data_IF_579789263121
#
_entry.id   IF_579789263121
#
_cell.length_a   1.000
_cell.length_b   1.000
_cell.length_c   1.000
_cell.angle_alpha   90.00
_cell.angle_beta   90.00
_cell.angle_gamma   90.00
#
_symmetry.space_group_name_H-M   'P 1'
#
loop_
_entity.id
_entity.type
_entity.pdbx_description
1 polymer ?
#
# COMPACT_ATOMS: atom_id res chain seq x y z
N UNK A 1 9.90 -21.53 -3.49
CA UNK A 1 9.34 -21.14 -5.11
C UNK A 1 8.17 -19.95 -4.64
N UNK A 2 7.96 -18.96 -5.41
CA UNK A 2 7.10 -17.97 -5.70
C UNK A 2 6.04 -18.76 -6.19
N UNK A 3 4.46 -18.44 -5.64
CA UNK A 3 3.11 -18.92 -6.10
C UNK A 3 3.53 -18.17 -8.25
N UNK A 4 3.25 -19.48 -8.86
CA UNK A 4 2.70 -18.21 -9.78
C UNK A 4 1.37 -17.40 -10.25
N UNK A 5 1.83 -16.45 -11.22
CA UNK A 5 0.69 -15.83 -11.48
C UNK A 5 -0.71 -16.14 -11.67
N UNK A 6 -1.27 -17.04 -12.04
CA UNK A 6 -2.31 -17.97 -12.37
C UNK A 6 -2.65 -18.47 -11.10
N UNK A 7 -1.83 -18.94 -10.38
CA UNK A 7 -2.17 -19.19 -9.04
C UNK A 7 -2.72 -18.23 -8.34
N UNK A 8 -2.08 -16.88 -7.97
CA UNK A 8 -2.11 -16.49 -7.09
C UNK A 8 -3.85 -15.65 -7.80
N UNK A 9 -3.84 -15.57 -9.10
CA UNK A 9 -5.31 -15.09 -9.34
C UNK A 9 -6.02 -15.76 -9.58
N UNK A 10 -6.38 -17.47 -9.70
CA UNK A 10 -7.21 -18.04 -9.18
C UNK A 10 -7.58 -18.37 -7.90
N UNK A 11 -6.97 -18.09 -6.32
CA UNK A 11 -7.28 -18.08 -5.03
C UNK A 11 -7.56 -16.56 -4.60
N UNK A 12 -7.44 -15.27 -5.69
CA UNK A 12 -7.65 -14.15 -5.29
C UNK A 12 -8.90 -13.95 -5.05
N UNK A 13 -9.60 -13.14 -4.02
CA UNK A 13 -10.58 -12.22 -3.61
C UNK A 13 -11.01 -11.68 -5.01
N UNK A 14 -12.24 -12.33 -5.73
CA UNK A 14 -12.31 -11.19 -6.82
C UNK A 14 -13.15 -9.68 -6.74
N UNK A 15 -13.03 -9.77 -5.46
CA UNK A 15 -13.61 -8.48 -5.05
C UNK A 15 -13.10 -6.96 -5.12
N UNK A 16 -11.64 -7.54 -5.06
CA UNK A 16 -10.25 -6.67 -5.02
C UNK A 16 -9.91 -6.62 -7.04
N UNK A 17 -10.44 -7.56 -7.89
CA UNK A 17 -10.37 -7.36 -9.32
C UNK A 17 -10.15 -5.99 -10.29
N UNK A 18 -11.45 -5.09 -9.70
CA UNK A 18 -11.53 -3.69 -10.47
C UNK A 18 -10.52 -2.82 -9.64
N UNK A 19 -9.84 -3.21 -9.11
CA UNK A 19 -9.15 -2.18 -7.93
C UNK A 19 -7.60 -1.99 -8.44
N UNK A 20 -7.29 -0.78 -8.43
CA UNK A 20 -5.53 -0.37 -9.11
C UNK A 20 -4.62 -1.93 -8.51
N UNK A 21 -3.77 -1.83 -9.22
CA UNK A 21 -2.65 -2.67 -9.18
C UNK A 21 -2.93 -3.93 -8.35
N UNK A 22 -4.13 -4.56 -9.08
CA UNK A 22 -4.78 -5.74 -8.09
C UNK A 22 -4.92 -7.11 -9.09
N UNK A 23 -4.80 -6.38 -10.53
CA UNK A 23 -5.57 -7.44 -11.96
C UNK A 23 -3.96 -7.95 -12.45
N UNK A 24 -2.90 -7.74 -12.35
CA UNK A 24 -1.44 -8.14 -12.19
C UNK A 24 -0.07 -8.13 -11.12
N UNK A 25 0.08 -9.36 -10.33
CA UNK A 25 0.91 -9.42 -9.28
C UNK A 25 2.48 -9.22 -9.74
N UNK A 26 2.82 -9.07 -11.34
CA UNK A 26 3.76 -8.87 -12.08
C UNK A 26 3.67 -7.34 -11.63
N UNK A 27 2.92 -6.53 -12.47
CA UNK A 27 2.91 -5.07 -11.77
C UNK A 27 3.91 -4.43 -10.32
N UNK A 28 3.06 -5.18 -9.52
CA UNK A 28 3.84 -4.96 -7.95
C UNK A 28 5.00 -5.34 -8.21
N UNK A 29 5.57 -6.26 -8.41
CA UNK A 29 6.79 -6.46 -8.79
C UNK A 29 7.82 -5.78 -9.27
N UNK A 30 7.42 -5.35 -10.87
CA UNK A 30 8.20 -4.61 -11.76
C UNK A 30 8.22 -2.98 -10.90
N UNK A 31 6.93 -2.47 -10.44
CA UNK A 31 6.83 -0.99 -9.92
C UNK A 31 8.08 -1.32 -8.45
N UNK A 32 8.32 -1.85 -7.88
CA UNK A 32 8.86 -1.97 -6.75
C UNK A 32 10.47 -2.09 -7.41
N UNK A 33 10.42 -2.86 -8.42
CA UNK A 33 12.32 -3.11 -9.24
C UNK A 33 12.86 -1.92 -9.53
N UNK A 34 11.89 -1.16 -10.31
CA UNK A 34 11.88 0.12 -11.49
C UNK A 34 12.44 1.41 -9.65
N UNK A 35 11.23 1.21 -8.84
CA UNK A 35 11.81 1.65 -7.42
C UNK A 35 13.07 1.82 -7.13
N UNK A 36 13.64 0.70 -7.07
CA UNK A 36 14.65 0.57 -6.36
C UNK A 36 16.16 0.69 -7.03
N UNK A 37 15.47 0.24 -9.01
CA UNK A 37 16.43 0.91 -9.42
C UNK A 37 16.71 2.40 -9.82
N UNK A 38 16.02 2.92 -9.71
CA UNK A 38 15.52 4.59 -9.53
C UNK A 38 16.47 4.86 -8.37
N UNK A 39 16.14 4.59 -7.28
CA UNK A 39 16.93 5.28 -6.09
C UNK A 39 18.17 4.95 -5.70
N UNK A 40 18.08 3.58 -6.35
CA UNK A 40 19.73 3.05 -5.78
C UNK A 40 21.02 3.54 -6.62
N UNK A 41 20.33 4.03 -7.90
CA UNK A 41 21.39 3.59 -9.13
C UNK A 41 21.10 5.29 -9.95
N UNK A 42 20.11 5.51 -10.42
CA UNK A 42 19.70 6.46 -11.65
C UNK A 42 19.51 7.69 -10.57
N UNK A 43 18.71 8.09 -9.31
CA UNK A 43 18.71 8.99 -8.49
C UNK A 43 20.24 9.63 -8.02
N UNK A 44 21.03 8.84 -7.70
CA UNK A 44 22.52 9.10 -6.94
C UNK A 44 23.61 10.05 -8.16
N UNK A 45 23.19 8.67 -9.40
CA UNK A 45 24.17 9.37 -10.67
C UNK A 45 23.26 11.14 -10.76
N UNK A 46 22.13 10.92 -11.01
CA UNK A 46 21.70 12.33 -11.60
C UNK A 46 22.38 13.16 -10.64
N UNK A 47 21.90 13.39 -9.06
CA UNK A 47 22.48 14.02 -8.08
C UNK A 47 24.01 14.28 -8.25
N UNK A 48 24.53 13.74 -8.29
CA UNK A 48 26.13 14.22 -8.54
C UNK A 48 26.71 15.27 -8.83
N UNK A 49 26.44 15.95 -9.51
CA UNK A 49 26.39 16.95 -10.40
C UNK A 49 25.38 18.66 -9.68
N UNK A 50 24.45 18.37 -8.66
CA UNK A 50 23.42 18.70 -8.35
C UNK A 50 23.30 18.90 -6.75
N UNK A 51 23.57 20.37 -6.45
CA UNK A 51 23.05 20.70 -5.28
C UNK A 51 22.06 19.75 -4.76
N UNK A 52 21.97 19.95 -3.28
CA UNK A 52 20.49 19.19 -2.51
C UNK A 52 19.51 20.15 -3.06
N UNK A 53 18.10 19.36 -3.14
CA UNK A 53 17.31 20.02 -3.24
C UNK A 53 16.29 20.61 -1.90
N UNK A 54 15.72 21.56 -1.95
CA UNK A 54 15.43 22.09 -0.29
C UNK A 54 13.56 21.91 -0.33
N UNK A 55 13.51 20.29 0.12
CA UNK A 55 12.42 20.01 -0.20
C UNK A 55 11.35 19.93 1.64
N UNK A 56 12.18 20.89 2.30
CA UNK A 56 11.30 20.52 3.56
C UNK A 56 9.99 20.61 4.09
N UNK A 57 9.84 21.80 2.70
CA UNK A 57 7.89 22.00 2.99
C UNK A 57 6.83 21.09 2.44
N UNK A 58 7.51 20.11 1.40
CA UNK A 58 7.12 18.80 1.06
C UNK A 58 6.97 18.11 1.57
N UNK A 59 7.60 17.96 2.56
CA UNK A 59 7.97 16.50 3.06
C UNK A 59 7.62 16.80 4.05
N UNK A 60 6.93 18.08 5.08
CA UNK A 60 6.07 18.41 6.40
C UNK A 60 4.91 18.02 5.75
N UNK A 61 4.13 18.65 4.51
CA UNK A 61 2.86 17.86 3.81
C UNK A 61 3.04 16.85 3.61
N UNK A 62 3.38 15.92 3.18
CA UNK A 62 3.84 14.52 3.33
C UNK A 62 3.14 13.82 4.23
N UNK A 63 4.38 14.01 5.49
CA UNK A 63 4.33 13.28 6.35
C UNK A 63 3.08 13.83 7.55
N UNK A 64 2.42 14.74 7.60
CA UNK A 64 0.82 15.23 7.72
C UNK A 64 -0.37 14.39 7.39
N UNK A 65 -0.34 14.55 5.71
CA UNK A 65 -0.97 13.35 4.54
C UNK A 65 -1.09 12.32 5.28
N UNK A 66 0.43 11.20 5.22
CA UNK A 66 0.87 9.99 5.63
C UNK A 66 -0.13 9.47 7.20
N UNK A 67 0.35 10.87 8.25
CA UNK A 67 -0.08 10.13 9.23
C UNK A 67 -1.54 10.74 9.45
N UNK A 68 -2.13 11.40 8.89
CA UNK A 68 -4.12 11.59 8.42
C UNK A 68 -4.43 10.18 8.14
N UNK A 69 -3.63 9.98 7.18
CA UNK A 69 -4.29 8.53 6.16
C UNK A 69 -4.21 7.39 6.92
N UNK A 70 -2.94 6.94 8.23
CA UNK A 70 -2.57 6.35 8.93
C UNK A 70 -3.95 5.97 9.94
N UNK A 71 -3.84 7.01 10.97
CA UNK A 71 -5.05 7.67 11.54
C UNK A 71 -6.62 7.19 10.84
N UNK A 72 -6.81 7.62 9.94
CA UNK A 72 -7.89 7.01 9.55
C UNK A 72 -8.19 5.58 9.09
N UNK A 73 -7.09 4.86 8.47
CA UNK A 73 -7.21 3.22 8.29
C UNK A 73 -7.28 2.55 9.65
N UNK A 74 -6.90 3.08 11.01
CA UNK A 74 -6.48 2.77 11.98
C UNK A 74 -7.85 2.74 12.47
N UNK A 75 -8.97 3.85 12.15
CA UNK A 75 -10.77 3.77 13.21
C UNK A 75 -11.33 2.97 12.11
N UNK A 76 -10.97 2.47 10.85
CA UNK A 76 -11.96 2.38 9.83
C UNK A 76 -11.58 0.78 9.88
N UNK A 77 -10.45 0.01 10.38
CA UNK A 77 -10.17 -1.00 11.03
C UNK A 77 -10.33 -1.49 12.52
N UNK A 78 -9.95 -0.65 13.22
CA UNK A 78 -11.20 -0.49 14.15
C UNK A 78 -12.80 -0.66 14.50
N UNK A 79 -13.17 0.21 13.66
CA UNK A 79 -15.02 0.23 13.54
C UNK A 79 -15.47 -0.45 12.72
N UNK A 80 -14.71 -1.55 11.84
CA UNK A 80 -15.67 -2.47 10.92
C UNK A 80 -14.75 -4.17 11.18
N UNK A 81 -14.00 -3.86 11.87
CA UNK A 81 -13.14 -4.87 12.56
C UNK A 81 -13.30 -5.11 13.91
N UNK A 82 -12.17 -4.84 14.91
CA UNK A 82 -11.68 -5.21 16.26
C UNK A 82 -12.35 -4.83 17.11
N UNK A 83 -12.57 -3.11 17.36
CA UNK A 83 -13.80 -2.59 18.03
C UNK A 83 -15.44 -2.69 17.99
N UNK A 84 -15.92 -4.08 17.10
CA UNK A 84 -17.09 -4.24 16.97
C UNK A 84 -17.42 -5.81 16.76
N UNK A 85 -16.68 -6.26 16.28
CA UNK A 85 -17.32 -7.74 15.62
C UNK A 85 -16.14 -8.67 15.84
N UNK A 86 -14.59 -8.42 15.60
CA UNK A 86 -13.59 -9.25 15.54
C UNK A 86 -12.60 -9.60 17.01
N UNK A 87 -11.94 -10.73 17.41
CA UNK A 87 -11.96 -10.69 18.54
C UNK A 87 -9.98 -10.91 18.38
N UNK A 88 -9.61 -10.38 19.04
CA UNK A 88 -7.87 -10.38 19.57
C UNK A 88 -7.66 -11.64 19.05
N UNK A 89 -8.16 -12.87 18.73
CA UNK A 89 -7.99 -14.03 17.97
C UNK A 89 -8.02 -14.54 16.85
N UNK A 90 -7.79 -15.89 16.57
CA UNK A 90 -7.45 -16.36 15.09
C UNK A 90 -9.65 -15.61 15.09
N UNK A 91 -9.47 -14.81 13.54
CA UNK A 91 -10.55 -14.57 12.84
C UNK A 91 -10.50 -14.36 11.17
N UNK A 92 -11.77 -15.44 10.94
CA UNK A 92 -11.77 -15.88 9.69
C UNK A 92 -11.60 -14.34 8.81
N UNK A 93 -11.24 -14.53 7.52
CA UNK A 93 -11.40 -13.40 6.45
C UNK A 93 -13.19 -13.58 6.03
N UNK A 94 -14.39 -12.68 6.09
CA UNK A 94 -15.38 -12.72 5.44
C UNK A 94 -15.40 -12.16 4.10
N UNK A 95 -15.83 -13.60 3.28
CA UNK A 95 -15.76 -13.24 2.23
C UNK A 95 -17.17 -12.85 1.39
N UNK A 96 -17.97 -12.52 2.42
CA UNK A 96 -19.45 -11.62 2.14
C UNK A 96 -19.44 -10.24 1.67
N UNK A 97 -20.30 -10.19 0.50
CA UNK A 97 -20.64 -8.54 -0.10
C UNK A 97 -21.64 -7.67 1.00
N UNK A 98 -21.32 -8.44 2.49
CA UNK A 98 -22.01 -7.11 3.40
C UNK A 98 -21.34 -5.92 3.50
N UNK A 99 -21.93 -4.59 3.62
CA UNK A 99 -21.39 -3.70 3.68
C UNK A 99 -19.79 -3.29 4.58
N UNK A 100 -19.67 -4.06 5.72
CA UNK A 100 -18.71 -4.13 6.33
C UNK A 100 -17.31 -5.14 6.17
N UNK A 101 -18.05 -5.74 5.36
CA UNK A 101 -16.74 -6.95 4.60
C UNK A 101 -16.30 -6.40 3.73
N UNK A 102 -17.47 -5.28 2.51
CA UNK A 102 -16.73 -4.21 1.33
C UNK A 102 -15.62 -3.25 2.06
N UNK A 103 -16.13 -2.75 3.01
CA UNK A 103 -15.92 -1.58 3.84
C UNK A 103 -14.26 -2.24 4.65
N UNK A 104 -14.15 -3.39 4.59
CA UNK A 104 -13.02 -4.37 5.74
C UNK A 104 -11.54 -3.81 4.43
N UNK A 105 -12.17 -4.42 3.40
CA UNK A 105 -11.66 -4.78 1.78
C UNK A 105 -11.31 -3.29 1.22
N UNK A 106 -12.05 -2.56 1.30
CA UNK A 106 -11.40 -1.14 0.50
C UNK A 106 -10.50 -0.68 1.39
N UNK A 107 -10.40 -0.73 3.15
CA UNK A 107 -9.79 -0.07 3.79
C UNK A 107 -7.77 -0.94 3.21
N UNK A 108 -8.04 -2.02 3.34
CA UNK A 108 -7.28 -3.46 2.95
C UNK A 108 -6.24 -2.81 1.91
N UNK A 109 -7.23 -2.41 0.79
CA UNK A 109 -6.44 -2.04 -0.42
C UNK A 109 -5.84 -0.38 -0.06
N UNK A 110 -6.36 0.53 0.70
CA UNK A 110 -5.94 1.87 0.67
C UNK A 110 -4.45 1.54 1.87
N UNK A 111 -4.80 0.66 2.31
CA UNK A 111 -3.50 0.34 2.91
C UNK A 111 -2.58 -0.20 2.30
N UNK A 112 -2.53 -1.21 1.59
CA UNK A 112 -1.77 -1.90 0.70
C UNK A 112 -1.49 0.04 -0.30
N UNK A 113 -1.85 0.00 -0.84
CA UNK A 113 -1.83 1.73 -1.56
C UNK A 113 -0.69 2.79 -1.05
N UNK A 114 -1.40 2.83 0.57
CA UNK A 114 -0.32 3.95 1.33
C UNK A 114 1.27 3.13 1.01
N UNK A 115 1.43 2.06 1.43
CA UNK A 115 2.82 1.43 1.11
C UNK A 115 3.53 1.59 -0.16
N UNK A 116 2.97 1.71 -1.34
CA UNK A 116 3.53 2.26 -2.41
C UNK A 116 3.72 3.75 -2.27
N UNK A 117 3.06 4.59 -1.69
CA UNK A 117 3.14 6.10 -1.77
C UNK A 117 4.67 6.02 -0.68
N UNK A 118 4.64 5.15 0.65
CA UNK A 118 5.87 5.27 1.66
C UNK A 118 7.38 4.43 1.18
N UNK A 119 7.05 4.31 -0.12
CA UNK A 119 8.58 4.29 -0.82
C UNK A 119 9.27 5.18 -1.33
N UNK A 120 8.30 6.63 -1.26
CA UNK A 120 9.26 7.96 -1.60
C UNK A 120 9.48 8.25 -0.50
N UNK A 121 9.67 8.01 0.89
CA UNK A 121 9.89 8.52 1.38
C UNK A 121 11.81 8.28 1.47
N UNK A 122 12.12 6.94 0.75
CA UNK A 122 13.36 6.93 0.86
C UNK A 122 14.45 7.44 -0.01
N UNK A 123 13.48 8.23 -1.01
CA UNK A 123 14.51 9.28 -2.44
C UNK A 123 14.75 10.68 -1.20
N UNK A 124 14.52 10.90 -0.19
CA UNK A 124 14.92 11.98 0.85
C UNK A 124 16.25 11.53 1.29
N UNK A 125 17.13 10.94 1.21
CA UNK A 125 18.21 9.93 2.04
C UNK A 125 19.67 10.47 0.79
#
# INVERSE_FOLDING_TARGET
>A
MAPDEEYLLKYGDPRINSYPLMDNPQINVCVIVVYFLFVKFIGPTWMKKREPYDLRRIMIIYNLLISALSVWMFLNFGIYGWFTKYRLRCEPIDFSDNSDALKMVQVCWVFYASKLVELSDTVSG
#
